data_IF_523956816985
#
_entry.id   IF_523956816985
#
_cell.length_a   1.000
_cell.length_b   1.000
_cell.length_c   1.000
_cell.angle_alpha   90.00
_cell.angle_beta   90.00
_cell.angle_gamma   90.00
#
_symmetry.space_group_name_H-M   'P 1'
#
loop_
_entity.id
_entity.type
_entity.pdbx_description
1 polymer ?
#
# COMPACT_ATOMS: atom_id res chain seq x y z
N UNK A 1 -35.30 2.12 -13.01
CA UNK A 1 -34.49 2.43 -11.51
C UNK A 1 -34.74 1.19 -10.87
N UNK A 2 -33.92 0.26 -10.05
CA UNK A 2 -34.58 -0.65 -9.47
C UNK A 2 -35.07 0.42 -7.64
N UNK A 3 -36.32 -0.36 -7.67
CA UNK A 3 -36.83 0.19 -5.96
C UNK A 3 -36.87 -1.23 -4.97
N UNK A 4 -36.05 -0.73 -4.16
CA UNK A 4 -35.30 -1.98 -2.94
C UNK A 4 -36.93 -1.26 -1.71
N UNK A 5 -37.70 -2.11 -1.67
CA UNK A 5 -38.70 -2.10 -0.40
C UNK A 5 -38.56 -2.54 0.62
N UNK A 6 -38.95 -2.22 1.89
CA UNK A 6 -39.14 -2.75 3.60
C UNK A 6 -37.15 -2.96 3.66
N UNK A 7 -36.45 -1.67 3.70
CA UNK A 7 -35.51 -1.30 4.67
C UNK A 7 -35.96 -0.04 5.66
N UNK A 8 -36.26 0.00 7.05
CA UNK A 8 -36.48 0.81 7.67
C UNK A 8 -35.89 2.44 7.26
N UNK A 9 -36.54 3.66 7.45
CA UNK A 9 -36.28 4.89 6.36
C UNK A 9 -34.36 5.37 6.35
N UNK A 10 -33.91 5.07 7.29
CA UNK A 10 -32.30 5.26 8.37
C UNK A 10 -31.60 3.57 7.33
N UNK A 11 -32.00 2.77 7.44
CA UNK A 11 -31.30 2.07 6.59
C UNK A 11 -31.47 1.81 4.85
N UNK A 12 -32.40 2.16 4.53
CA UNK A 12 -32.62 3.03 3.27
C UNK A 12 -31.60 3.92 2.91
N UNK A 13 -31.32 4.77 3.78
CA UNK A 13 -30.47 6.02 3.56
C UNK A 13 -29.18 5.49 3.48
N UNK A 14 -28.81 4.97 4.44
CA UNK A 14 -27.32 4.75 4.56
C UNK A 14 -26.74 3.48 3.82
N UNK A 15 -27.40 2.69 3.08
CA UNK A 15 -27.26 2.16 1.87
C UNK A 15 -27.17 2.68 0.62
N UNK A 16 -27.84 3.63 0.40
CA UNK A 16 -28.18 4.71 -0.73
C UNK A 16 -26.71 5.65 -0.68
N UNK A 17 -26.13 6.11 1.09
CA UNK A 17 -24.74 6.49 1.17
C UNK A 17 -23.35 5.89 0.96
N UNK A 18 -23.82 4.24 1.21
CA UNK A 18 -22.55 3.51 0.46
C UNK A 18 -22.11 2.97 -0.43
N UNK A 19 -23.50 3.10 -1.41
CA UNK A 19 -23.53 2.95 -3.04
C UNK A 19 -22.83 4.05 -3.52
N UNK A 20 -23.22 4.98 -3.30
CA UNK A 20 -22.86 6.46 -3.71
C UNK A 20 -21.10 6.48 -3.94
N UNK A 21 -20.81 6.23 -2.70
CA UNK A 21 -19.40 5.96 -2.32
C UNK A 21 -18.34 4.93 -3.33
N UNK A 22 -19.06 3.88 -2.74
CA UNK A 22 -18.17 2.66 -4.41
C UNK A 22 -18.48 3.17 -5.23
N UNK A 23 -19.17 3.60 -6.37
CA UNK A 23 -19.61 4.25 -7.27
C UNK A 23 -18.48 4.86 -7.55
N UNK A 24 -18.21 6.47 -6.62
CA UNK A 24 -16.96 7.20 -6.55
C UNK A 24 -15.44 6.65 -6.71
N UNK A 25 -15.69 5.71 -6.07
CA UNK A 25 -14.29 4.61 -5.67
C UNK A 25 -14.03 4.37 -6.95
N UNK A 26 -15.08 3.27 -7.79
CA UNK A 26 -15.04 2.66 -8.86
C UNK A 26 -14.46 3.62 -10.32
N UNK A 27 -15.29 5.06 -10.10
CA UNK A 27 -14.66 6.16 -11.04
C UNK A 27 -12.86 6.17 -10.83
N UNK A 28 -12.52 6.45 -9.49
CA UNK A 28 -11.05 6.31 -8.99
C UNK A 28 -10.25 5.23 -9.58
N UNK A 29 -11.10 3.97 -9.80
CA UNK A 29 -10.34 2.65 -9.99
C UNK A 29 -10.10 3.18 -11.60
N UNK A 30 -10.55 3.12 -12.14
CA UNK A 30 -10.78 3.12 -13.93
C UNK A 30 -10.08 4.86 -14.36
N UNK A 31 -9.52 5.65 -13.12
CA UNK A 31 -8.64 6.60 -13.25
C UNK A 31 -7.32 6.53 -13.14
N UNK A 32 -6.71 5.38 -12.19
CA UNK A 32 -5.81 4.73 -11.54
C UNK A 32 -5.28 4.84 -10.62
N UNK A 33 -6.50 5.98 -9.89
CA UNK A 33 -6.08 6.61 -8.62
C UNK A 33 -6.17 5.62 -7.53
N UNK A 34 -7.00 4.31 -7.72
CA UNK A 34 -6.59 3.39 -6.23
C UNK A 34 -6.54 1.94 -6.83
N UNK A 35 -5.84 1.11 -6.06
CA UNK A 35 -5.24 0.21 -6.79
C UNK A 35 -5.07 -1.13 -5.40
N UNK A 36 -5.54 -0.26 -4.30
CA UNK A 36 -6.20 -1.46 -3.29
C UNK A 36 -7.30 -1.78 -3.09
N UNK A 37 -7.69 -3.05 -2.55
CA UNK A 37 -8.72 -2.98 -1.84
C UNK A 37 -9.34 -1.99 -0.23
N UNK A 38 -7.91 -2.49 0.82
CA UNK A 38 -7.89 -1.69 1.98
C UNK A 38 -6.77 -0.86 1.86
N UNK A 39 -6.59 0.01 2.88
CA UNK A 39 -5.71 0.73 2.48
C UNK A 39 -4.24 -0.47 4.03
N UNK A 40 -2.90 -0.14 3.90
CA UNK A 40 -1.89 -0.26 4.33
C UNK A 40 -1.95 0.32 5.45
N UNK A 41 -1.28 -0.51 6.38
CA UNK A 41 -0.73 0.67 7.55
C UNK A 41 0.57 1.32 7.32
N UNK A 42 0.32 2.65 7.84
CA UNK A 42 1.28 4.01 7.09
C UNK A 42 2.70 3.26 7.71
N UNK A 43 3.82 3.69 7.58
CA UNK A 43 4.91 3.52 8.17
C UNK A 43 5.31 4.73 9.12
N UNK A 44 5.23 5.41 10.34
CA UNK A 44 5.13 5.98 11.01
C UNK A 44 6.00 6.33 11.47
N UNK A 45 7.39 5.79 11.40
CA UNK A 45 9.05 6.12 11.71
C UNK A 45 8.98 7.17 11.43
N UNK A 46 10.10 8.10 12.20
CA UNK A 46 10.41 9.06 11.89
C UNK A 46 11.39 9.22 10.11
N UNK A 47 11.65 10.29 9.66
CA UNK A 47 12.64 10.46 8.41
C UNK A 47 13.92 9.96 9.06
N UNK A 48 14.91 9.65 8.41
CA UNK A 48 15.97 9.56 8.80
C UNK A 48 16.50 10.84 8.59
N UNK A 49 17.86 11.14 9.18
CA UNK A 49 18.65 12.16 9.80
C UNK A 49 20.18 11.85 9.70
N UNK A 50 20.42 10.78 10.53
CA UNK A 50 21.87 10.29 10.27
C UNK A 50 21.81 8.58 10.46
N UNK A 51 22.88 8.07 10.99
CA UNK A 51 22.72 6.11 10.67
C UNK A 51 21.71 5.60 11.51
N UNK A 52 21.79 5.85 12.37
CA UNK A 52 20.63 5.21 13.77
C UNK A 52 19.22 5.66 13.19
N UNK A 53 18.60 6.60 12.82
CA UNK A 53 17.45 6.83 12.36
C UNK A 53 17.19 6.25 11.28
N UNK A 54 18.64 5.93 10.02
CA UNK A 54 18.24 5.03 8.81
C UNK A 54 17.90 3.99 8.98
N UNK A 55 18.77 3.18 9.95
CA UNK A 55 18.98 1.67 9.90
C UNK A 55 17.23 1.28 10.89
N UNK A 56 16.61 2.31 11.91
CA UNK A 56 15.48 2.26 12.17
C UNK A 56 14.13 2.61 11.08
N UNK A 57 14.63 3.71 10.22
CA UNK A 57 13.76 3.77 9.26
C UNK A 57 13.54 2.69 8.27
N UNK A 58 14.54 2.31 7.73
CA UNK A 58 14.56 0.95 6.79
C UNK A 58 14.14 -0.73 7.31
N UNK A 59 14.26 -0.56 8.32
CA UNK A 59 13.77 -1.68 9.43
C UNK A 59 12.25 -2.06 9.19
N UNK A 60 11.66 -0.38 9.40
CA UNK A 60 10.57 -0.57 9.62
C UNK A 60 9.39 -0.78 8.29
N UNK A 61 10.17 0.03 7.32
CA UNK A 61 10.05 0.27 5.64
C UNK A 61 9.92 -1.88 5.22
N UNK A 62 10.75 -2.26 5.51
CA UNK A 62 11.12 -3.55 5.47
C UNK A 62 10.00 -5.03 6.17
N UNK A 63 9.70 -4.45 6.51
CA UNK A 63 8.81 -4.92 7.50
C UNK A 63 7.51 -4.72 6.96
N UNK A 64 7.24 -3.21 6.80
CA UNK A 64 5.85 -2.92 6.08
C UNK A 64 5.81 -3.76 4.85
N UNK A 65 6.78 -3.53 4.05
CA UNK A 65 6.47 -3.81 2.95
C UNK A 65 6.05 -5.37 3.11
N UNK A 66 7.43 -5.76 3.35
CA UNK A 66 6.74 -7.52 3.58
C UNK A 66 5.36 -8.00 3.46
N UNK A 67 4.82 -7.23 5.00
CA UNK A 67 3.33 -7.55 5.61
C UNK A 67 2.18 -7.15 4.38
N UNK A 68 2.58 -5.84 3.42
CA UNK A 68 2.12 -5.61 2.55
C UNK A 68 1.84 -6.34 1.10
N UNK A 69 3.12 -6.69 0.69
CA UNK A 69 3.06 -7.59 -0.45
C UNK A 69 2.25 -9.04 -0.78
N UNK A 70 2.06 -9.23 0.66
CA UNK A 70 1.29 -10.48 1.47
C UNK A 70 0.25 -10.57 1.40
N UNK A 71 -0.59 -8.73 1.61
CA UNK A 71 -1.65 -9.07 1.96
C UNK A 71 -3.25 -9.40 0.91
N UNK A 72 -3.11 -10.16 0.90
CA UNK A 72 -4.65 -10.86 -0.15
C UNK A 72 -5.92 -10.03 0.38
N UNK A 73 -6.35 -9.79 -0.28
CA UNK A 73 -7.99 -9.80 -0.44
C UNK A 73 -8.77 -10.78 0.41
N UNK A 74 -9.42 -11.69 1.23
CA UNK A 74 -10.10 -12.34 1.86
C UNK A 74 -11.31 -12.35 1.12
N UNK A 75 -11.61 -13.68 0.37
CA UNK A 75 -13.04 -13.32 -0.28
C UNK A 75 -14.29 -13.69 1.11
N UNK A 76 -13.98 -13.80 1.87
CA UNK A 76 -14.45 -13.86 3.34
C UNK A 76 -15.55 -12.69 3.78
N UNK A 77 -14.01 -11.86 4.12
CA UNK A 77 -14.34 -10.68 4.87
C UNK A 77 -14.22 -8.88 4.31
N UNK A 78 -13.45 -9.71 2.67
CA UNK A 78 -12.94 -8.76 1.93
C UNK A 78 -12.06 -7.48 2.23
N UNK A 79 -11.61 -8.01 3.34
CA UNK A 79 -10.44 -7.23 3.33
C UNK A 79 -8.67 -7.67 3.29
N UNK A 80 -8.08 -6.75 3.19
CA UNK A 80 -6.71 -6.85 2.74
C UNK A 80 -6.66 -5.71 0.97
N UNK A 81 -5.74 -5.84 1.04
CA UNK A 81 -4.47 -4.80 -0.16
C UNK A 81 -5.02 -4.95 -1.27
N UNK A 82 -4.59 -6.55 -1.70
CA UNK A 82 -4.18 -7.07 -3.00
C UNK A 82 -5.58 -8.39 -3.62
N UNK A 83 -5.83 -8.48 -4.67
CA UNK A 83 -6.46 -9.05 -5.00
C UNK A 83 -5.63 -10.79 -5.15
N UNK A 84 -4.68 -10.68 -4.82
CA UNK A 84 -3.45 -11.88 -4.30
C UNK A 84 -2.79 -11.31 -3.98
N UNK A 85 -1.99 -11.74 -3.24
CA UNK A 85 -0.52 -12.03 -2.53
C UNK A 85 0.64 -11.89 -3.78
N UNK A 86 1.25 -10.83 -3.74
CA UNK A 86 2.91 -10.77 -4.72
C UNK A 86 3.50 -11.78 -3.91
N UNK A 87 3.87 -12.68 -4.75
CA UNK A 87 5.60 -13.70 -4.07
C UNK A 87 6.40 -13.43 -5.01
N UNK A 88 6.48 -12.68 -6.06
CA UNK A 88 7.41 -12.28 -6.71
C UNK A 88 8.68 -11.42 -6.53
N UNK A 89 8.32 -10.52 -5.79
CA UNK A 89 8.87 -8.77 -5.30
C UNK A 89 9.38 -9.12 -3.90
N UNK A 90 9.82 -10.06 -3.43
CA UNK A 90 10.20 -10.22 -2.15
C UNK A 90 11.38 -9.46 -1.71
N UNK A 91 11.60 -9.08 -0.78
CA UNK A 91 13.18 -8.82 -0.26
C UNK A 91 13.59 -9.65 0.18
N UNK A 92 15.08 -9.64 0.14
CA UNK A 92 16.11 -10.66 0.68
C UNK A 92 17.06 -10.68 1.77
N UNK A 93 17.66 -9.27 1.60
CA UNK A 93 18.71 -8.68 2.55
C UNK A 93 17.98 -8.54 3.76
N UNK A 94 18.46 -9.20 4.49
CA UNK A 94 18.69 -8.49 6.03
C UNK A 94 18.52 -7.57 6.44
N UNK A 95 18.08 -7.37 8.37
CA UNK A 95 17.90 -5.97 8.66
C UNK A 95 19.31 -5.41 9.04
N UNK A 96 18.98 -4.14 8.62
CA UNK A 96 20.12 -3.76 8.62
C UNK A 96 20.69 -3.19 9.64
N UNK A 97 22.26 -3.25 10.01
CA UNK A 97 22.85 -3.46 11.18
C UNK A 97 23.84 -1.80 10.99
N UNK A 98 24.25 -1.53 9.89
CA UNK A 98 25.23 -0.76 9.80
C UNK A 98 25.49 -0.32 8.47
N UNK A 99 25.97 1.05 8.35
CA UNK A 99 25.60 1.09 6.70
C UNK A 99 25.73 0.58 5.40
N UNK A 100 26.40 -0.55 5.51
CA UNK A 100 26.61 -1.23 4.00
C UNK A 100 25.79 -2.12 3.84
N UNK A 101 25.14 -2.60 4.98
CA UNK A 101 23.87 -3.25 4.90
C UNK A 101 22.53 -1.87 4.55
N UNK A 102 22.41 -0.99 5.23
CA UNK A 102 21.37 -0.04 4.88
C UNK A 102 21.79 0.19 3.70
N UNK A 103 22.93 0.31 2.83
CA UNK A 103 23.26 0.39 1.64
C UNK A 103 22.08 -0.58 0.87
N UNK A 104 22.55 -1.82 1.30
CA UNK A 104 21.78 -3.18 0.39
C UNK A 104 20.49 -3.31 0.91
N UNK A 105 20.09 -2.86 1.67
CA UNK A 105 18.30 -2.59 2.15
C UNK A 105 18.08 -2.35 1.72
N UNK A 106 17.99 -0.69 1.06
CA UNK A 106 17.13 0.28 1.01
C UNK A 106 17.50 0.16 -1.09
N UNK A 107 18.82 -0.32 -1.33
CA UNK A 107 18.40 -0.42 -2.64
C UNK A 107 17.78 -1.69 -3.38
N UNK A 108 17.55 -2.81 -2.43
CA UNK A 108 16.58 -3.86 -2.99
C UNK A 108 14.91 -3.53 -2.45
N UNK A 109 15.01 -2.73 -1.80
CA UNK A 109 13.62 -2.60 -1.28
C UNK A 109 12.84 -1.46 -2.57
N UNK A 110 14.06 -0.58 -2.87
CA UNK A 110 13.31 0.12 -4.18
C UNK A 110 13.23 -0.61 -5.66
N UNK A 111 14.00 -1.55 -5.45
CA UNK A 111 13.93 -2.16 -6.52
C UNK A 111 12.98 -3.06 -6.92
N UNK A 112 12.01 -3.70 -5.47
CA UNK A 112 11.25 -4.91 -5.54
C UNK A 112 10.02 -3.94 -5.23
N UNK A 113 9.82 -2.74 -4.07
CA UNK A 113 8.79 -1.88 -4.63
C UNK A 113 8.39 -1.29 -6.41
N UNK A 114 9.49 -0.92 -6.41
CA UNK A 114 8.81 -0.17 -8.19
C UNK A 114 8.68 -1.38 -9.26
N UNK A 115 8.46 -2.44 -9.05
CA UNK A 115 8.46 -3.93 -9.44
C UNK A 115 6.95 -4.18 -9.18
N UNK A 116 6.87 -4.13 -8.22
CA UNK A 116 5.90 -4.44 -7.52
C UNK A 116 4.55 -3.53 -7.48
N UNK A 117 4.84 -2.50 -7.61
CA UNK A 117 4.14 -1.42 -7.76
C UNK A 117 3.03 -1.49 -9.15
N UNK A 118 3.90 -1.68 -10.18
CA UNK A 118 3.01 -2.22 -11.42
C UNK A 118 2.37 -3.46 -11.90
N UNK A 119 2.49 -4.30 -10.81
CA UNK A 119 1.94 -5.39 -11.07
C UNK A 119 0.78 -6.16 -11.11
N UNK A 120 -0.24 -5.91 -12.00
CA UNK A 120 -1.53 -5.98 -12.39
C UNK A 120 -1.77 -7.74 -11.98
N UNK A 121 -0.92 -8.94 -11.70
CA UNK A 121 -2.06 -9.88 -11.07
C UNK A 121 -2.18 -9.73 -9.67
N UNK A 122 -1.83 -8.85 -8.90
CA UNK A 122 -2.09 -8.19 -7.24
C UNK A 122 -2.44 -6.91 -7.84
N UNK A 123 -2.49 -6.13 -8.58
CA UNK A 123 -3.23 -4.76 -8.39
C UNK A 123 -4.03 -5.00 -9.66
N UNK A 124 -5.79 -4.15 -9.39
CA UNK A 124 -6.28 -4.40 -11.01
C UNK A 124 -5.97 -3.29 -11.42
N UNK A 125 -5.14 -2.14 -11.86
CA UNK A 125 -4.55 -1.49 -12.20
C UNK A 125 -2.89 -1.02 -11.96
N UNK A 126 -1.88 -0.75 -12.80
CA UNK A 126 -0.39 -0.41 -12.03
C UNK A 126 -0.80 1.06 -11.78
N UNK A 127 0.30 1.23 -10.63
CA UNK A 127 0.61 2.22 -9.72
C UNK A 127 1.66 3.22 -10.68
N UNK A 128 1.19 3.58 -11.55
CA UNK A 128 2.18 4.75 -12.80
C UNK A 128 2.38 6.16 -11.61
N UNK A 129 2.08 6.22 -10.76
CA UNK A 129 2.15 7.81 -9.80
C UNK A 129 3.50 7.50 -8.88
N UNK A 130 3.71 6.25 -7.92
CA UNK A 130 4.34 6.43 -6.65
C UNK A 130 5.62 5.82 -6.97
N UNK A 131 6.25 5.67 -8.42
CA UNK A 131 7.27 5.61 -8.47
C UNK A 131 8.57 6.28 -7.59
N UNK A 132 10.01 5.30 -7.05
CA UNK A 132 10.66 6.06 -6.61
C UNK A 132 11.68 6.38 -7.49
N UNK A 133 12.05 7.44 -7.66
CA UNK A 133 13.12 7.86 -8.88
C UNK A 133 14.35 8.26 -8.18
N UNK A 134 14.86 8.35 -6.57
CA UNK A 134 16.04 8.86 -6.18
C UNK A 134 16.86 7.40 -6.68
N UNK A 135 17.88 7.76 -6.45
CA UNK A 135 19.62 7.45 -7.23
C UNK A 135 19.62 6.01 -6.59
N UNK A 136 20.27 4.78 -6.91
CA UNK A 136 20.55 3.98 -5.74
C UNK A 136 21.89 4.86 -4.66
N UNK A 137 21.76 4.06 -3.26
CA UNK A 137 22.14 4.85 -2.51
C UNK A 137 23.83 4.09 -2.29
N UNK A 138 24.77 5.02 -2.19
CA UNK A 138 25.76 4.39 -2.23
C UNK A 138 27.05 5.05 -1.06
N UNK A 139 26.67 5.76 -0.10
CA UNK A 139 27.10 6.91 0.92
C UNK A 139 25.74 6.69 1.49
N UNK A 140 26.00 7.86 3.10
CA UNK A 140 24.95 7.55 4.29
C UNK A 140 24.27 8.42 3.51
N UNK A 141 24.70 9.73 2.88
CA UNK A 141 23.62 10.66 2.70
C UNK A 141 22.68 10.37 1.65
N UNK A 142 23.26 9.32 0.42
CA UNK A 142 22.15 9.09 -0.18
C UNK A 142 21.33 8.01 0.00
N UNK A 143 22.19 7.46 1.45
CA UNK A 143 20.61 6.55 1.69
C UNK A 143 19.90 6.87 2.68
N UNK A 144 20.24 7.89 3.58
CA UNK A 144 18.87 8.90 3.92
C UNK A 144 18.21 9.80 2.78
N UNK A 145 18.40 10.00 1.67
CA UNK A 145 17.53 10.76 0.88
C UNK A 145 16.88 9.48 0.42
N UNK A 146 17.41 8.28 0.08
CA UNK A 146 16.38 6.87 -0.79
C UNK A 146 15.26 6.92 -0.24
N UNK A 147 15.85 6.34 1.58
CA UNK A 147 15.58 5.73 2.33
C UNK A 147 13.63 6.52 2.30
N UNK A 148 13.96 8.18 2.94
CA UNK A 148 13.45 8.84 2.86
C UNK A 148 11.92 9.14 1.72
N UNK A 149 12.24 8.91 0.51
CA UNK A 149 11.47 8.96 -0.68
C UNK A 149 11.21 7.11 -0.59
N UNK A 150 11.41 6.40 -0.26
CA UNK A 150 11.22 5.27 -0.63
C UNK A 150 9.77 4.85 0.66
N UNK A 151 9.88 5.83 1.61
CA UNK A 151 9.02 6.06 2.58
C UNK A 151 7.79 6.77 2.24
N UNK A 152 7.73 8.14 1.25
CA UNK A 152 6.88 8.40 1.06
C UNK A 152 6.20 8.17 -0.10
N UNK A 153 6.57 7.60 -0.98
CA UNK A 153 5.77 6.87 -2.31
C UNK A 153 5.09 5.49 -1.63
N UNK A 154 5.96 4.71 -0.52
CA UNK A 154 5.20 3.42 -0.07
C UNK A 154 4.24 4.37 0.97
N UNK A 155 3.87 4.95 1.64
CA UNK A 155 2.91 5.52 2.17
C UNK A 155 1.46 6.00 0.84
N UNK A 156 2.47 6.79 0.30
CA UNK A 156 1.10 6.97 -0.66
C UNK A 156 0.12 5.79 -1.58
N UNK A 157 1.20 4.96 -1.43
CA UNK A 157 0.83 3.44 -2.16
C UNK A 157 -0.48 3.10 -1.55
N UNK A 158 0.06 2.77 -0.36
CA UNK A 158 -0.60 1.84 0.48
C UNK A 158 -1.74 2.75 0.84
N UNK A 159 -2.24 3.94 1.10
CA UNK A 159 -3.67 4.72 1.19
C UNK A 159 -4.30 4.90 -0.02
N UNK A 160 -3.68 4.58 -1.53
CA UNK A 160 -4.38 4.31 -2.82
C UNK A 160 -5.31 3.34 -2.58
N UNK A 161 -6.18 3.07 -1.73
CA UNK A 161 -7.09 1.92 -1.90
C UNK A 161 -8.53 2.73 -1.89
N UNK A 162 -9.77 2.02 -1.70
CA UNK A 162 -11.31 2.44 -1.60
C UNK A 162 -11.30 3.26 -0.54
N UNK A 163 -12.04 4.68 -0.29
CA UNK A 163 -12.49 4.98 0.73
C UNK A 163 -13.61 4.62 1.62
N UNK A 164 -14.29 3.71 0.72
CA UNK A 164 -15.32 2.47 1.60
C UNK A 164 -14.93 1.09 1.61
N UNK A 165 -15.13 0.62 2.85
CA UNK A 165 -14.49 -0.37 3.62
C UNK A 165 -15.94 -1.51 2.98
N UNK A 166 -15.31 -3.06 3.39
CA UNK A 166 -16.46 -3.91 2.88
C UNK A 166 -17.34 -3.69 3.86
N UNK A 167 -18.92 -4.59 3.17
CA UNK A 167 -19.90 -4.51 3.69
C UNK A 167 -20.16 -5.83 4.16
N UNK A 168 -20.53 -6.28 5.33
CA UNK A 168 -20.95 -7.26 5.53
C UNK A 168 -22.22 -7.20 5.95
N UNK A 169 -23.03 -8.27 5.42
CA UNK A 169 -24.61 -8.08 5.47
C UNK A 169 -24.85 -8.90 6.73
N UNK A 170 -24.81 -9.10 7.66
CA UNK A 170 -25.71 -9.32 8.57
C UNK A 170 -26.84 -9.51 8.88
N UNK A 171 -27.55 -10.46 8.94
CA UNK A 171 -28.97 -11.27 9.36
C UNK A 171 -29.87 -10.01 8.27
N UNK A 172 -29.94 -10.34 7.21
CA UNK A 172 -31.03 -10.10 6.15
C UNK A 172 -31.76 -10.02 6.35
#
# INVERSE_FOLDING_TARGET
MATVRKLTGLKADASVAQLNKLRLDMMRLRAGLVFHASASTAVSTANASDLATSIALITALQAAYTAHIASACSSTSGVGAHMAADATNVLTAPTPTDLASCITAVNELKAEYNLHRVVTSCHPVADSTNAVSTADATDLASVIALANDVKAKLNAHFAAAFTSEAIELVSP
#
